data_IF_001525734816
#
_entry.id   IF_001525734816
#
_cell.length_a   1.000
_cell.length_b   1.000
_cell.length_c   1.000
_cell.angle_alpha   90.00
_cell.angle_beta   90.00
_cell.angle_gamma   90.00
#
_symmetry.space_group_name_H-M   'P 1'
#
loop_
_entity.id
_entity.type
_entity.pdbx_description
1 polymer ?
#
# COMPACT_ATOMS: atom_id res chain seq x y z
N UNK A 1 54.66 -48.61 -46.68
CA UNK A 1 54.75 -47.14 -46.71
C UNK A 1 53.73 -47.19 -46.61
N UNK A 2 52.47 -46.08 -46.09
CA UNK A 2 51.72 -44.83 -46.07
C UNK A 2 51.29 -44.77 -46.44
N UNK A 3 50.08 -44.60 -46.86
CA UNK A 3 48.89 -44.29 -45.61
C UNK A 3 47.65 -43.83 -45.95
N UNK A 4 46.20 -43.71 -44.87
CA UNK A 4 45.48 -42.74 -44.99
C UNK A 4 43.96 -43.23 -46.01
N UNK A 5 43.41 -43.74 -45.44
CA UNK A 5 42.02 -43.94 -44.76
C UNK A 5 40.53 -43.65 -45.27
N UNK A 6 39.49 -44.39 -45.29
CA UNK A 6 38.25 -43.84 -45.62
C UNK A 6 37.42 -42.86 -45.49
N UNK A 7 36.45 -42.67 -46.28
CA UNK A 7 35.57 -42.02 -45.75
C UNK A 7 34.32 -42.75 -46.46
N UNK A 8 33.51 -43.82 -46.06
CA UNK A 8 32.16 -44.84 -46.26
C UNK A 8 31.09 -44.28 -44.88
N UNK A 9 30.32 -43.73 -45.10
CA UNK A 9 28.45 -44.10 -44.29
C UNK A 9 29.03 -42.85 -42.50
N UNK A 10 27.76 -41.83 -43.02
CA UNK A 10 27.14 -41.51 -42.19
C UNK A 10 25.76 -41.23 -42.57
N UNK A 11 24.91 -42.43 -42.64
CA UNK A 11 23.45 -41.98 -42.92
C UNK A 11 23.26 -42.38 -41.39
N UNK A 12 22.38 -42.05 -40.70
CA UNK A 12 21.83 -42.31 -38.99
C UNK A 12 22.44 -41.77 -38.22
N UNK A 13 22.51 -40.45 -37.62
CA UNK A 13 22.66 -39.58 -36.96
C UNK A 13 22.19 -38.31 -37.28
N UNK A 14 20.77 -38.31 -37.58
CA UNK A 14 20.09 -36.83 -37.68
C UNK A 14 18.40 -37.26 -36.76
N UNK A 15 18.16 -37.85 -35.88
CA UNK A 15 17.21 -38.18 -35.32
C UNK A 15 17.32 -37.59 -33.66
N UNK A 16 18.03 -37.43 -32.89
CA UNK A 16 18.07 -37.84 -31.65
C UNK A 16 18.79 -36.76 -30.82
N UNK A 17 18.38 -35.71 -31.49
CA UNK A 17 18.81 -34.05 -30.95
C UNK A 17 17.79 -32.98 -31.40
N UNK A 18 16.82 -33.66 -31.37
CA UNK A 18 15.60 -32.74 -31.22
C UNK A 18 15.53 -32.96 -29.09
N UNK A 19 16.46 -32.19 -28.45
CA UNK A 19 16.75 -31.93 -27.02
C UNK A 19 15.72 -31.20 -26.86
N UNK A 20 14.56 -31.59 -26.07
CA UNK A 20 13.76 -31.22 -24.96
C UNK A 20 14.24 -29.64 -25.34
N UNK A 21 13.53 -28.76 -25.89
CA UNK A 21 13.22 -27.55 -25.44
C UNK A 21 11.88 -27.05 -25.21
N UNK A 22 11.30 -27.88 -24.15
CA UNK A 22 10.13 -27.32 -23.47
C UNK A 22 10.44 -26.47 -22.92
N UNK A 23 9.81 -25.06 -23.58
CA UNK A 23 10.19 -24.20 -22.62
C UNK A 23 9.20 -24.48 -21.90
N UNK A 24 9.48 -24.46 -20.57
CA UNK A 24 8.57 -23.99 -19.52
C UNK A 24 7.80 -22.51 -19.65
N UNK A 25 6.63 -22.63 -19.98
CA UNK A 25 6.06 -21.04 -19.76
C UNK A 25 6.64 -20.53 -18.95
N UNK A 26 7.76 -20.08 -18.39
CA UNK A 26 8.37 -19.75 -17.29
C UNK A 26 7.37 -18.47 -16.34
N UNK A 27 6.85 -19.46 -15.24
CA UNK A 27 6.09 -18.54 -14.13
C UNK A 27 6.43 -17.04 -14.38
N UNK A 28 5.72 -16.39 -14.54
CA UNK A 28 6.14 -14.68 -14.54
C UNK A 28 6.10 -14.41 -13.47
N UNK A 29 7.49 -14.04 -13.17
CA UNK A 29 7.92 -13.58 -11.63
C UNK A 29 6.51 -11.84 -11.30
N UNK A 30 6.72 -12.14 -10.23
CA UNK A 30 6.04 -10.92 -9.85
C UNK A 30 6.63 -10.09 -8.84
N UNK A 31 6.11 -8.58 -9.35
CA UNK A 31 7.06 -7.62 -8.09
C UNK A 31 5.98 -6.34 -7.97
N UNK A 32 6.63 -5.27 -7.36
CA UNK A 32 6.77 -4.11 -7.17
C UNK A 32 7.07 -3.57 -8.68
N UNK A 33 6.48 -2.73 -9.56
CA UNK A 33 6.65 -2.32 -10.84
C UNK A 33 6.49 -1.05 -10.53
N UNK A 34 7.75 -0.09 -11.14
CA UNK A 34 7.21 1.51 -11.49
C UNK A 34 6.34 1.92 -12.23
N UNK A 35 6.46 3.19 -12.50
CA UNK A 35 5.18 3.81 -13.57
C UNK A 35 5.72 3.38 -14.71
N UNK A 36 6.68 2.52 -15.29
CA UNK A 36 7.55 1.61 -16.72
C UNK A 36 7.16 0.64 -16.75
N UNK A 37 6.50 0.23 -15.72
CA UNK A 37 6.65 -1.78 -15.68
C UNK A 37 7.83 -2.28 -15.27
N UNK A 38 9.06 -1.80 -14.78
CA UNK A 38 10.10 -2.04 -14.44
C UNK A 38 10.03 -2.72 -12.91
N UNK A 39 10.83 -3.92 -12.28
CA UNK A 39 11.22 -4.43 -10.98
C UNK A 39 11.45 -3.20 -10.02
N UNK A 40 11.00 -2.79 -8.89
CA UNK A 40 11.79 -1.84 -8.08
C UNK A 40 11.74 -3.00 -6.44
N UNK A 41 12.81 -2.67 -6.08
CA UNK A 41 12.80 -2.71 -3.89
C UNK A 41 11.54 -2.28 -3.86
N UNK A 42 11.05 -1.18 -4.16
CA UNK A 42 10.09 -0.54 -3.24
C UNK A 42 9.88 0.65 -4.01
N UNK A 43 8.76 1.35 -4.19
CA UNK A 43 7.59 2.55 -4.44
C UNK A 43 7.04 3.25 -3.64
N UNK A 44 7.05 4.27 -3.44
CA UNK A 44 5.99 5.07 -2.69
C UNK A 44 5.67 6.29 -3.43
N UNK A 45 4.12 6.28 -3.49
CA UNK A 45 3.59 7.64 -3.97
C UNK A 45 2.54 8.64 -2.74
N UNK A 46 2.66 9.54 -3.12
CA UNK A 46 1.73 10.51 -2.27
C UNK A 46 0.87 11.42 -2.73
N UNK A 47 -0.36 11.06 -3.41
CA UNK A 47 -1.24 11.30 -3.59
C UNK A 47 -2.05 12.59 -3.14
N UNK A 48 -1.98 13.65 -4.43
CA UNK A 48 -2.50 15.14 -3.97
C UNK A 48 -3.96 14.84 -3.73
N UNK A 49 -4.26 16.02 -2.98
CA UNK A 49 -5.83 15.99 -2.60
C UNK A 49 -6.49 16.95 -4.23
N UNK A 50 -7.59 16.80 -4.21
CA UNK A 50 -8.46 17.19 -5.68
C UNK A 50 -8.46 18.65 -5.88
N UNK A 51 -8.25 19.40 -4.23
CA UNK A 51 -7.87 21.17 -4.28
C UNK A 51 -7.41 21.30 -3.13
N UNK A 52 -6.71 22.43 -3.43
CA UNK A 52 -5.84 23.16 -2.55
C UNK A 52 -5.87 24.70 -2.40
N UNK A 53 -4.95 25.22 -1.52
CA UNK A 53 -5.02 26.55 -1.22
C UNK A 53 -4.16 27.33 -1.76
N UNK A 54 -4.39 28.72 -2.75
CA UNK A 54 -3.82 29.64 -3.23
C UNK A 54 -2.93 30.05 -2.08
N UNK A 55 -1.94 31.49 -2.70
CA UNK A 55 -1.77 32.21 -1.76
C UNK A 55 -2.27 33.34 -0.79
N UNK A 56 -3.72 33.29 -0.97
CA UNK A 56 -4.87 34.32 -0.48
C UNK A 56 -5.99 33.64 0.99
N UNK A 57 -5.31 31.37 0.86
CA UNK A 57 -6.03 31.01 1.40
C UNK A 57 -7.56 30.39 1.01
N UNK A 58 -7.63 30.76 -0.69
CA UNK A 58 -9.12 30.13 -1.28
C UNK A 58 -8.58 29.17 -1.67
N UNK A 59 -9.86 27.91 -1.36
CA UNK A 59 -9.65 26.62 -1.88
C UNK A 59 -9.79 26.67 -3.74
N UNK A 60 -8.72 26.19 -4.32
CA UNK A 60 -8.70 26.07 -5.71
C UNK A 60 -8.60 24.79 -6.21
N UNK A 61 -9.11 24.22 -7.61
CA UNK A 61 -8.52 22.77 -7.87
C UNK A 61 -7.02 22.67 -7.47
N UNK A 62 -6.98 21.26 -7.68
CA UNK A 62 -5.33 21.35 -7.43
C UNK A 62 -4.68 21.07 -9.12
N UNK A 63 -3.74 21.99 -9.43
CA UNK A 63 -3.20 22.00 -10.80
C UNK A 63 -2.19 20.54 -11.08
N UNK A 64 -3.69 20.14 -11.48
CA UNK A 64 -3.40 18.79 -12.20
C UNK A 64 -4.04 18.36 -13.76
N UNK A 65 -3.15 18.06 -14.59
CA UNK A 65 -3.12 17.87 -16.19
C UNK A 65 -3.69 16.53 -16.57
N UNK A 66 -4.42 15.93 -15.49
CA UNK A 66 -5.09 14.60 -15.96
C UNK A 66 -6.51 14.84 -16.29
N UNK A 67 -6.54 13.43 -16.99
CA UNK A 67 -8.30 13.35 -17.61
C UNK A 67 -8.92 12.92 -16.50
N UNK A 68 -10.35 12.89 -16.95
CA UNK A 68 -11.51 12.07 -16.10
C UNK A 68 -10.96 11.14 -16.05
N UNK A 69 -11.61 9.92 -15.02
CA UNK A 69 -11.23 8.64 -14.95
C UNK A 69 -12.20 7.87 -16.35
N UNK A 70 -11.73 7.17 -16.72
CA UNK A 70 -13.02 6.45 -17.58
C UNK A 70 -13.58 5.16 -16.98
N UNK A 71 -14.36 5.50 -16.92
CA UNK A 71 -15.35 4.40 -15.73
C UNK A 71 -16.27 3.43 -16.93
N UNK A 72 -16.43 3.57 -18.38
CA UNK A 72 -17.26 2.81 -19.04
C UNK A 72 -17.20 1.22 -18.96
N UNK A 73 -16.02 0.43 -18.13
CA UNK A 73 -16.26 -0.65 -18.11
C UNK A 73 -16.84 -1.11 -16.81
N UNK A 74 -17.16 0.11 -16.10
CA UNK A 74 -17.72 -0.50 -14.72
C UNK A 74 -19.75 0.05 -15.01
N UNK A 75 -19.84 0.67 -15.86
CA UNK A 75 -20.70 1.91 -16.28
C UNK A 75 -21.04 2.83 -15.05
N UNK A 76 -20.42 3.60 -14.76
CA UNK A 76 -20.09 4.39 -13.56
C UNK A 76 -19.77 5.64 -14.18
N UNK A 77 -20.94 7.18 -14.15
CA UNK A 77 -20.35 8.15 -14.61
C UNK A 77 -19.88 9.14 -13.29
N UNK A 78 -19.05 9.62 -13.94
CA UNK A 78 -17.94 10.27 -12.38
C UNK A 78 -17.89 12.05 -12.62
N UNK A 79 -17.87 12.73 -12.09
CA UNK A 79 -17.51 14.24 -12.13
C UNK A 79 -16.59 14.44 -12.60
N UNK A 80 -16.39 15.76 -13.18
CA UNK A 80 -14.84 16.12 -14.02
C UNK A 80 -13.82 16.65 -12.84
N UNK A 81 -14.39 16.66 -11.81
CA UNK A 81 -13.33 17.38 -10.41
C UNK A 81 -12.98 16.01 -9.73
N UNK A 82 -12.84 14.40 -10.08
CA UNK A 82 -12.57 13.76 -9.64
C UNK A 82 -10.89 13.69 -10.69
N UNK A 83 -10.48 14.44 -11.76
CA UNK A 83 -9.18 14.85 -12.60
C UNK A 83 -8.42 15.18 -11.37
N UNK A 84 -8.70 16.03 -10.81
CA UNK A 84 -8.02 17.20 -9.88
C UNK A 84 -6.95 16.01 -8.68
N UNK A 85 -7.78 14.93 -8.67
CA UNK A 85 -7.10 13.93 -7.53
C UNK A 85 -6.35 13.01 -7.52
N UNK A 86 -5.89 13.02 -8.85
CA UNK A 86 -5.27 12.01 -9.79
C UNK A 86 -3.43 11.67 -9.41
N UNK A 87 -3.10 13.22 -9.81
CA UNK A 87 -1.65 13.62 -9.68
C UNK A 87 -0.85 13.24 -8.34
N UNK A 88 0.05 13.25 -8.00
CA UNK A 88 1.20 12.53 -6.76
C UNK A 88 2.47 12.89 -7.02
N UNK A 89 2.89 12.44 -5.94
CA UNK A 89 4.59 12.23 -5.76
C UNK A 89 4.94 11.39 -6.08
N UNK A 90 6.23 10.72 -6.39
CA UNK A 90 6.70 9.24 -6.32
C UNK A 90 7.99 9.11 -6.27
N UNK A 91 8.43 7.81 -5.09
CA UNK A 91 9.94 8.14 -4.99
C UNK A 91 9.84 6.46 -5.02
N UNK A 92 11.24 6.04 -5.69
CA UNK A 92 11.58 4.32 -5.50
C UNK A 92 12.93 4.06 -5.14
N UNK A 93 12.80 3.02 -4.82
CA UNK A 93 14.71 2.08 -4.29
C UNK A 93 15.68 2.87 -5.25
N UNK A 94 15.85 2.80 -6.38
CA UNK A 94 16.78 3.54 -7.55
C UNK A 94 16.90 5.12 -7.22
N UNK A 95 15.60 6.12 -7.13
CA UNK A 95 15.17 7.33 -6.81
C UNK A 95 14.50 7.50 -5.59
N UNK A 96 15.26 7.69 -4.46
CA UNK A 96 14.56 7.76 -3.18
C UNK A 96 14.32 9.14 -2.67
N UNK A 97 13.78 9.99 -3.72
CA UNK A 97 13.33 11.51 -3.36
C UNK A 97 11.95 11.66 -4.59
N UNK A 98 11.01 12.17 -3.75
CA UNK A 98 9.85 12.19 -3.74
C UNK A 98 10.16 13.11 -5.20
N UNK A 99 9.30 13.02 -6.50
CA UNK A 99 8.97 13.82 -7.49
C UNK A 99 7.93 14.09 -8.20
N UNK A 100 7.97 15.29 -8.77
CA UNK A 100 6.10 15.05 -9.41
C UNK A 100 6.00 13.85 -10.83
N UNK A 101 4.90 12.91 -10.39
CA UNK A 101 4.89 12.28 -11.77
C UNK A 101 5.30 12.39 -13.46
N UNK A 102 4.58 13.87 -13.22
CA UNK A 102 5.34 14.09 -14.89
C UNK A 102 6.85 14.22 -15.03
N UNK A 103 7.77 14.67 -14.03
CA UNK A 103 8.90 14.90 -13.90
C UNK A 103 9.71 13.09 -14.47
N UNK A 104 8.95 12.51 -14.06
CA UNK A 104 9.42 11.32 -14.14
C UNK A 104 8.85 10.31 -15.37
N UNK A 105 8.32 11.15 -16.14
CA UNK A 105 7.32 10.90 -17.36
C UNK A 105 6.80 9.58 -17.47
N UNK A 106 5.62 9.42 -16.18
CA UNK A 106 4.58 8.67 -15.80
C UNK A 106 3.03 9.32 -15.79
N UNK A 107 1.70 8.27 -16.26
CA UNK A 107 0.99 8.85 -16.10
C UNK A 107 0.26 9.19 -14.93
N UNK A 108 -0.98 9.44 -15.10
CA UNK A 108 -1.96 10.02 -13.67
C UNK A 108 -2.32 8.68 -13.11
N UNK A 109 -2.38 8.57 -12.10
CA UNK A 109 -2.64 7.38 -11.03
C UNK A 109 -3.07 6.81 -10.50
N UNK A 110 -2.91 5.50 -10.99
CA UNK A 110 -4.35 4.22 -11.21
C UNK A 110 -5.36 4.31 -12.24
N UNK A 111 -5.01 4.88 -13.37
CA UNK A 111 -5.17 4.97 -15.12
C UNK A 111 -5.59 3.74 -15.60
N UNK A 112 -4.93 3.03 -14.96
CA UNK A 112 -4.53 2.06 -16.15
C UNK A 112 -3.21 1.94 -17.04
N UNK A 113 -2.48 3.37 -16.96
CA UNK A 113 -1.52 3.63 -18.09
C UNK A 113 0.05 3.21 -17.54
N UNK A 114 0.81 3.61 -17.77
CA UNK A 114 2.32 4.08 -17.21
C UNK A 114 2.14 4.99 -15.80
N UNK A 115 1.67 4.12 -14.86
CA UNK A 115 1.50 4.21 -13.39
C UNK A 115 2.11 3.39 -12.51
N UNK A 116 2.80 3.53 -11.03
CA UNK A 116 3.32 1.84 -10.41
C UNK A 116 2.41 1.72 -10.37
N UNK A 117 0.97 1.70 -9.55
CA UNK A 117 -0.09 0.97 -9.21
C UNK A 117 -0.92 0.54 -10.15
N UNK A 118 -1.05 1.08 -11.06
CA UNK A 118 -1.49 0.16 -12.90
C UNK A 118 -0.39 -1.30 -12.77
N UNK A 119 0.83 -1.12 -12.56
CA UNK A 119 1.52 -1.81 -13.14
C UNK A 119 1.53 -3.23 -12.39
N UNK A 120 2.03 -2.45 -10.76
CA UNK A 120 1.98 -3.80 -9.94
C UNK A 120 0.59 -4.31 -9.69
N UNK A 121 -0.46 -3.63 -9.79
CA UNK A 121 -2.03 -4.71 -9.43
C UNK A 121 -2.30 -5.08 -10.71
N UNK A 122 -1.76 -4.64 -11.71
CA UNK A 122 -2.50 -5.78 -12.71
C UNK A 122 -1.72 -7.09 -12.90
N UNK A 123 -0.55 -7.42 -12.27
CA UNK A 123 0.12 -8.89 -11.99
C UNK A 123 -0.78 -9.50 -11.44
N UNK A 124 -1.67 -9.58 -10.43
CA UNK A 124 -2.35 -10.07 -9.90
C UNK A 124 -3.14 -11.04 -10.80
N UNK A 125 -3.38 -10.69 -12.10
CA UNK A 125 -4.37 -11.66 -12.91
C UNK A 125 -3.33 -13.12 -13.64
N UNK A 126 -1.96 -12.72 -13.63
CA UNK A 126 -1.18 -13.39 -14.09
C UNK A 126 -0.51 -14.34 -12.44
N UNK A 127 -0.83 -14.20 -11.44
CA UNK A 127 -0.32 -14.69 -9.87
C UNK A 127 -1.46 -15.90 -10.09
N UNK A 128 -0.51 -17.24 -9.16
CA UNK A 128 -1.58 -18.28 -8.53
C UNK A 128 -2.42 -17.63 -7.20
N UNK A 129 -1.41 -16.76 -6.38
CA UNK A 129 -1.69 -16.54 -5.74
C UNK A 129 -2.12 -14.72 -5.32
N UNK A 130 -3.25 -14.78 -5.14
CA UNK A 130 -3.72 -13.27 -4.71
C UNK A 130 -4.59 -12.88 -4.04
N UNK A 131 -4.75 -11.64 -3.47
CA UNK A 131 -6.04 -11.17 -2.91
C UNK A 131 -5.81 -9.38 -2.32
N UNK A 132 -6.76 -8.79 -2.27
CA UNK A 132 -7.54 -7.71 -1.81
C UNK A 132 -7.76 -7.74 -0.13
N UNK A 133 -7.68 -6.75 -0.31
CA UNK A 133 -8.02 -6.55 1.52
C UNK A 133 -8.35 -4.41 2.00
N UNK A 134 -9.43 -4.45 2.37
CA UNK A 134 -10.09 -3.49 2.48
C UNK A 134 -11.02 -3.27 3.76
N UNK A 135 -10.83 -2.06 4.80
CA UNK A 135 -11.95 -2.20 5.78
C UNK A 135 -12.96 -1.33 5.35
N UNK A 136 -13.21 -1.09 4.03
CA UNK A 136 -14.00 -0.32 3.38
C UNK A 136 -14.21 -0.88 1.72
N UNK A 137 -15.28 -1.32 1.67
CA UNK A 137 -15.61 -1.95 0.68
C UNK A 137 -17.23 -1.16 0.05
N UNK A 138 -17.88 -0.11 0.66
CA UNK A 138 -18.94 0.25 1.27
C UNK A 138 -19.30 1.31 0.08
N UNK A 139 -18.02 1.38 -0.96
CA UNK A 139 -18.70 2.33 -2.46
C UNK A 139 -17.97 1.83 -3.43
N UNK A 140 -17.62 0.32 -3.63
CA UNK A 140 -16.92 0.10 -4.75
C UNK A 140 -17.59 0.42 -6.26
N UNK A 141 -16.94 0.19 -7.13
CA UNK A 141 -17.52 1.17 -8.46
C UNK A 141 -19.12 -0.16 -8.79
N UNK A 142 -18.91 -1.09 -8.43
CA UNK A 142 -20.18 -2.38 -8.25
C UNK A 142 -21.47 -1.44 -7.85
N UNK A 143 -21.64 -1.10 -7.13
CA UNK A 143 -22.90 0.06 -6.04
C UNK A 143 -22.34 0.44 -4.69
N UNK A 144 -23.03 1.62 -4.31
CA UNK A 144 -22.49 1.85 -2.46
C UNK A 144 -23.55 0.48 -2.24
N UNK A 145 -22.88 0.09 -1.27
CA UNK A 145 -23.79 -0.39 0.01
C UNK A 145 -23.03 -0.56 1.57
N UNK A 146 -23.72 -0.09 2.36
CA UNK A 146 -23.31 0.84 3.55
C UNK A 146 -22.64 -0.68 5.08
N UNK A 147 -23.29 -1.68 4.30
CA UNK A 147 -23.15 -3.03 5.33
C UNK A 147 -21.29 -3.37 4.96
N UNK A 148 -20.97 -3.08 3.85
CA UNK A 148 -19.38 -3.51 3.65
C UNK A 148 -18.39 -2.97 4.14
N UNK A 149 -18.20 -2.36 5.78
CA UNK A 149 -17.33 -2.20 6.40
C UNK A 149 -17.27 -3.12 7.42
N UNK A 150 -15.53 -3.16 7.78
CA UNK A 150 -15.36 -3.76 8.73
C UNK A 150 -14.39 -2.91 9.86
N UNK A 151 -15.38 -2.48 11.26
CA UNK A 151 -14.99 -1.79 11.82
C UNK A 151 -15.82 -2.20 13.26
N UNK A 152 -14.93 -1.37 14.20
CA UNK A 152 -15.04 -0.91 16.03
C UNK A 152 -15.59 -2.10 16.50
N UNK A 153 -16.10 -3.23 16.18
CA UNK A 153 -16.43 -4.15 17.01
C UNK A 153 -16.98 -5.44 16.48
N UNK A 154 -15.80 -5.70 15.04
CA UNK A 154 -15.46 -7.14 14.81
C UNK A 154 -14.48 -8.02 14.89
N UNK A 155 -13.96 -9.00 14.79
CA UNK A 155 -13.27 -9.68 14.78
C UNK A 155 -12.27 -10.18 14.07
N UNK A 156 -12.41 -8.55 12.89
CA UNK A 156 -11.62 -8.11 11.79
C UNK A 156 -11.96 -6.69 12.42
N UNK A 157 -10.59 -5.84 12.21
CA UNK A 157 -11.52 -4.18 12.59
C UNK A 157 -10.01 -3.56 12.54
N UNK A 158 -9.14 -3.98 11.25
CA UNK A 158 -7.81 -3.23 11.07
C UNK A 158 -7.96 -2.16 9.84
N UNK A 159 -7.31 -1.15 10.16
CA UNK A 159 -8.02 0.09 9.38
C UNK A 159 -7.09 0.13 8.38
N UNK A 160 -7.17 -0.78 7.19
CA UNK A 160 -5.72 -1.44 6.32
C UNK A 160 -6.51 -1.76 4.90
N UNK A 161 -5.80 -1.07 4.15
CA UNK A 161 -6.36 -1.27 2.52
C UNK A 161 -5.32 -1.84 1.66
N UNK A 162 -5.33 -2.88 0.59
CA UNK A 162 -4.31 -2.94 -0.15
C UNK A 162 -4.26 -4.49 -0.91
N UNK A 163 -3.44 -4.84 -1.31
CA UNK A 163 -2.99 -5.88 -2.36
C UNK A 163 -1.64 -6.49 -2.17
N UNK A 164 -1.93 -7.73 -2.46
CA UNK A 164 -1.14 -8.96 -2.44
C UNK A 164 -0.56 -9.65 -3.39
N UNK A 165 -0.32 -9.96 -4.57
CA UNK A 165 -0.01 -11.18 -5.45
C UNK A 165 1.80 -11.88 -5.48
N UNK A 166 1.67 -13.23 -5.43
CA UNK A 166 2.95 -13.52 -5.08
C UNK A 166 2.93 -15.26 -5.86
N UNK A 167 3.60 -15.73 -6.02
CA UNK A 167 4.15 -17.44 -6.31
C UNK A 167 5.24 -18.01 -4.85
N UNK A 168 4.93 -19.17 -4.95
CA UNK A 168 5.49 -19.99 -3.37
C UNK A 168 6.69 -19.47 -3.46
N UNK A 169 7.08 -19.70 -5.00
CA UNK A 169 8.96 -19.96 -5.54
C UNK A 169 9.53 -18.87 -5.48
N UNK A 170 9.59 -17.71 -5.97
CA UNK A 170 9.79 -16.58 -6.80
C UNK A 170 9.27 -15.68 -5.58
N UNK A 171 8.14 -15.64 -4.86
CA UNK A 171 7.75 -14.33 -4.32
C UNK A 171 6.93 -13.60 -5.18
N UNK A 172 6.84 -12.03 -4.42
CA UNK A 172 5.86 -11.37 -5.45
C UNK A 172 5.69 -10.01 -4.64
N UNK A 173 4.86 -9.08 -4.72
CA UNK A 173 4.40 -7.80 -4.01
C UNK A 173 3.43 -8.05 -2.97
N UNK A 174 3.93 -6.60 -2.01
CA UNK A 174 2.98 -6.56 -0.88
C UNK A 174 2.52 -5.21 -1.36
N UNK A 175 1.75 -4.28 -1.29
CA UNK A 175 0.98 -2.96 -1.59
C UNK A 175 0.04 -2.81 -0.25
N UNK A 176 0.57 -1.59 0.45
CA UNK A 176 -0.74 -1.07 1.16
C UNK A 176 -1.18 0.08 0.78
N UNK A 177 -2.39 0.63 0.49
CA UNK A 177 -2.72 1.83 0.46
C UNK A 177 -3.75 2.60 1.43
N UNK A 178 -3.62 3.43 1.83
CA UNK A 178 -4.65 4.41 2.62
C UNK A 178 -6.03 4.71 1.83
N UNK A 179 -5.93 4.26 0.38
CA UNK A 179 -7.47 4.72 -0.22
C UNK A 179 -8.53 3.94 0.06
N UNK A 180 -9.60 4.41 0.76
CA UNK A 180 -10.60 3.66 0.43
C UNK A 180 -11.24 2.91 -0.70
N UNK A 181 -11.96 1.95 -0.51
CA UNK A 181 -12.40 1.42 -1.87
C UNK A 181 -11.61 1.41 -2.59
N UNK A 182 -10.47 1.33 -2.81
CA UNK A 182 -9.24 0.64 -3.23
C UNK A 182 -7.99 -0.11 -3.06
N UNK A 183 -7.57 -1.30 -3.58
CA UNK A 183 -8.36 -1.71 -5.21
C UNK A 183 -9.54 -1.96 -5.53
N UNK A 184 -9.88 -1.78 -6.27
CA UNK A 184 -11.34 -2.11 -6.48
C UNK A 184 -12.09 -3.24 -6.78
N UNK A 185 -12.35 -4.59 -6.12
CA UNK A 185 -12.64 -5.72 -6.42
C UNK A 185 -13.99 -5.87 -7.54
N UNK A 186 -14.91 -4.72 -8.24
CA UNK A 186 -15.71 -5.12 -9.41
C UNK A 186 -15.19 -5.54 -10.02
N UNK A 187 -16.35 -6.36 -10.42
CA UNK A 187 -15.57 -6.85 -12.18
C UNK A 187 -16.32 -6.05 -13.14
N UNK A 188 -15.54 -5.85 -14.22
CA UNK A 188 -15.62 -5.41 -15.52
C UNK A 188 -16.86 -5.62 -16.50
N UNK A 189 -17.76 -4.86 -16.73
CA UNK A 189 -18.64 -5.66 -17.53
C UNK A 189 -18.16 -5.77 -18.91
N UNK A 190 -18.30 -7.35 -19.53
CA UNK A 190 -18.27 -7.74 -20.41
C UNK A 190 -17.97 -6.59 -21.92
N UNK A 191 -18.83 -5.73 -22.11
CA UNK A 191 -18.55 -4.78 -23.29
C UNK A 191 -16.88 -4.22 -23.43
N UNK A 192 -16.11 -3.96 -22.61
CA UNK A 192 -14.91 -3.77 -22.98
C UNK A 192 -14.02 -4.69 -22.36
N UNK A 193 -12.52 -4.74 -23.21
CA UNK A 193 -11.42 -5.45 -22.83
C UNK A 193 -10.95 -4.83 -21.64
N UNK A 194 -10.88 -3.74 -21.21
CA UNK A 194 -10.13 -3.19 -19.97
C UNK A 194 -11.01 -3.47 -18.72
N UNK A 195 -10.11 -4.53 -17.86
CA UNK A 195 -10.64 -5.62 -16.88
C UNK A 195 -9.98 -4.63 -15.30
N UNK A 196 -9.36 -3.36 -15.86
CA UNK A 196 -9.12 -2.75 -14.57
C UNK A 196 -9.76 -1.77 -14.22
N UNK A 197 -10.00 -1.38 -12.70
CA UNK A 197 -11.17 -0.51 -12.14
C UNK A 197 -10.05 0.78 -11.76
N UNK A 198 -10.08 1.86 -12.76
CA UNK A 198 -9.51 2.89 -12.37
C UNK A 198 -9.35 3.43 -10.98
N UNK A 199 -8.72 4.25 -10.56
CA UNK A 199 -8.83 4.86 -9.12
C UNK A 199 -9.63 6.46 -9.40
N UNK A 200 -11.27 6.67 -8.69
CA UNK A 200 -11.65 7.24 -8.80
C UNK A 200 -12.90 7.20 -9.56
N UNK A 201 -13.47 5.41 -9.95
CA UNK A 201 -15.00 5.04 -10.27
C UNK A 201 -15.51 4.34 -9.05
N UNK A 202 -15.09 4.94 -7.82
CA UNK A 202 -15.52 4.17 -6.55
C UNK A 202 -16.63 5.39 -6.29
N UNK A 203 -17.96 5.00 -5.63
CA UNK A 203 -18.90 5.77 -4.99
C UNK A 203 -18.23 6.25 -4.01
N UNK A 204 -16.93 6.60 -3.42
CA UNK A 204 -16.57 7.70 -2.52
C UNK A 204 -15.88 8.70 -2.84
N UNK A 205 -15.03 9.45 -1.66
CA UNK A 205 -14.24 10.06 -2.29
C UNK A 205 -12.77 10.23 -1.75
N UNK A 206 -12.37 9.35 -2.55
CA UNK A 206 -11.09 8.76 -2.47
C UNK A 206 -10.37 9.32 -3.41
N UNK A 207 -10.69 10.08 -4.33
CA UNK A 207 -9.68 11.14 -5.06
C UNK A 207 -9.73 12.44 -4.81
N UNK A 208 -10.77 12.82 -3.59
CA UNK A 208 -10.98 14.18 -3.24
C UNK A 208 -9.75 14.46 -1.94
N UNK A 209 -9.20 13.50 -1.17
CA UNK A 209 -8.28 13.61 -0.34
C UNK A 209 -6.73 13.16 -0.57
N UNK A 210 -5.36 13.72 0.13
CA UNK A 210 -4.55 13.11 -0.12
C UNK A 210 -4.58 11.76 1.05
N UNK A 211 -3.67 10.84 0.03
CA UNK A 211 -3.58 9.45 0.24
C UNK A 211 -2.31 9.16 0.29
N UNK A 212 -1.82 7.88 0.72
CA UNK A 212 -0.64 7.28 0.89
C UNK A 212 -0.80 5.59 -0.33
N UNK A 213 0.48 5.20 -1.01
CA UNK A 213 0.72 3.88 -1.52
C UNK A 213 1.71 3.07 -1.45
N UNK A 214 1.97 2.54 -0.28
CA UNK A 214 3.29 1.65 -0.79
C UNK A 214 3.46 0.40 -1.06
N UNK A 215 4.64 0.00 -2.34
CA UNK A 215 4.69 -1.36 -2.46
C UNK A 215 6.11 -1.72 -2.57
N UNK A 216 6.40 -2.89 -2.01
CA UNK A 216 7.60 -3.69 -2.24
C UNK A 216 8.04 -5.15 -2.73
N UNK A 217 9.06 -5.24 -3.17
CA UNK A 217 8.80 -6.83 -4.20
C UNK A 217 10.06 -7.56 -3.22
N UNK A 218 8.74 -8.92 -2.60
CA UNK A 218 9.35 -9.61 -1.72
C UNK A 218 9.77 -11.16 -2.06
N UNK A 219 10.22 -11.98 -1.27
CA UNK A 219 10.04 -13.38 -1.77
C UNK A 219 9.62 -14.23 -0.77
N UNK A 220 9.32 -15.69 -1.47
CA UNK A 220 8.56 -16.27 -0.74
C UNK A 220 8.53 -16.55 0.93
N UNK A 221 10.00 -16.08 1.44
CA UNK A 221 10.04 -16.13 3.13
C UNK A 221 9.54 -14.69 3.53
N UNK A 222 9.95 -14.16 2.97
CA UNK A 222 9.20 -12.01 3.22
C UNK A 222 7.49 -12.34 2.94
N UNK A 223 6.93 -13.00 1.68
CA UNK A 223 5.36 -13.01 1.85
C UNK A 223 5.08 -13.62 3.07
N UNK A 224 5.46 -14.87 3.81
CA UNK A 224 5.27 -15.75 4.69
C UNK A 224 5.29 -14.68 5.98
N UNK A 225 6.54 -14.03 6.11
CA UNK A 225 6.61 -13.16 7.33
C UNK A 225 5.73 -12.52 7.53
N UNK A 226 5.32 -11.29 6.18
CA UNK A 226 4.02 -10.42 6.18
C UNK A 226 2.94 -11.30 6.63
N UNK A 227 2.28 -12.43 6.11
CA UNK A 227 1.51 -13.47 6.27
C UNK A 227 1.25 -13.07 7.96
N UNK A 228 2.58 -13.44 8.85
CA UNK A 228 2.18 -14.00 10.42
C UNK A 228 2.02 -12.86 10.55
N UNK A 229 2.62 -11.37 10.27
CA UNK A 229 1.90 -9.89 11.13
C UNK A 229 0.80 -9.18 10.44
N UNK A 230 -0.13 -10.08 9.29
CA UNK A 230 -1.05 -9.86 9.09
C UNK A 230 -2.27 -10.68 9.76
N UNK A 231 -1.66 -11.17 9.90
CA UNK A 231 -2.80 -12.24 11.42
C UNK A 231 -2.93 -11.91 12.87
N UNK A 232 -1.73 -10.58 12.84
CA UNK A 232 -2.31 -9.98 14.76
C UNK A 232 -2.57 -8.65 13.90
N UNK A 233 -2.44 -8.33 12.96
CA UNK A 233 -3.37 -6.67 12.53
C UNK A 233 -4.87 -7.53 12.09
N UNK A 234 -5.61 -8.49 11.90
CA UNK A 234 -6.90 -8.54 11.70
C UNK A 234 -7.29 -7.92 10.39
N UNK A 235 -6.36 -7.95 8.77
CA UNK A 235 -6.85 -7.36 8.03
C UNK A 235 -8.67 -7.65 7.70
N UNK A 236 -9.11 -6.79 6.67
CA UNK A 236 -10.53 -7.84 6.25
C UNK A 236 -10.76 -7.71 4.63
N UNK A 237 -10.81 -9.03 4.98
CA UNK A 237 -10.44 -9.87 3.30
C UNK A 237 -11.48 -10.62 2.86
N UNK A 238 -11.35 -11.95 2.37
CA UNK A 238 -12.68 -12.88 2.43
C UNK A 238 -12.79 -13.09 3.71
N UNK A 239 -11.80 -13.27 4.68
CA UNK A 239 -12.24 -14.02 6.41
C UNK A 239 -13.07 -13.17 6.93
N UNK A 240 -13.80 -11.25 6.04
CA UNK A 240 -15.02 -11.30 6.97
C UNK A 240 -16.10 -11.31 5.64
N UNK A 241 -15.54 -10.49 4.28
CA UNK A 241 -16.08 -10.19 3.11
C UNK A 241 -16.62 -11.60 2.94
N UNK A 242 -17.26 -12.66 3.22
CA UNK A 242 -17.51 -13.83 2.59
C UNK A 242 -18.62 -13.37 1.06
N UNK A 243 -19.21 -12.69 1.12
CA UNK A 243 -20.24 -12.48 -0.24
C UNK A 243 -19.31 -11.93 -1.55
N UNK A 244 -17.70 -11.50 -1.02
CA UNK A 244 -17.18 -11.29 -2.02
C UNK A 244 -16.06 -12.07 -2.19
N UNK A 245 -16.10 -13.13 -1.49
CA UNK A 245 -14.83 -14.43 -1.35
C UNK A 245 -14.32 -14.06 -2.61
N UNK A 246 -14.94 -14.13 -3.78
CA UNK A 246 -14.08 -14.75 -5.08
C UNK A 246 -13.76 -14.00 -6.02
N UNK A 247 -14.11 -12.57 -5.66
CA UNK A 247 -13.20 -11.11 -6.20
C UNK A 247 -12.59 -10.96 -5.32
N UNK A 248 -12.13 -11.23 -3.97
CA UNK A 248 -11.13 -10.94 -3.17
C UNK A 248 -10.26 -11.73 -3.29
N UNK A 249 -9.89 -12.69 -3.38
CA UNK A 249 -8.83 -13.62 -3.50
C UNK A 249 -9.00 -14.68 -4.84
N UNK A 250 -7.97 -15.00 -4.69
CA UNK A 250 -7.61 -16.18 -6.12
C UNK A 250 -8.55 -17.34 -5.19
N UNK A 251 -8.69 -18.53 -6.45
CA UNK A 251 -8.92 -19.65 -5.87
C UNK A 251 -8.34 -20.52 -5.11
N UNK A 252 -6.50 -20.37 -5.39
CA UNK A 252 -6.07 -21.20 -4.89
C UNK A 252 -5.37 -20.80 -3.09
N UNK A 253 -5.46 -19.32 -3.43
CA UNK A 253 -5.55 -19.16 -1.71
C UNK A 253 -6.65 -19.51 -0.70
N UNK A 254 -8.40 -19.24 -1.52
CA UNK A 254 -9.06 -19.34 -0.78
C UNK A 254 -9.15 -20.61 -0.39
N UNK A 255 -8.99 -21.86 -1.17
CA UNK A 255 -9.11 -23.29 -1.13
C UNK A 255 -7.42 -23.97 0.29
N UNK A 256 -6.96 -22.79 0.63
CA UNK A 256 -5.85 -23.03 1.47
C UNK A 256 -4.90 -24.26 1.16
N UNK A 257 -4.81 -24.61 0.54
CA UNK A 257 -3.79 -25.95 -0.17
C UNK A 257 -2.69 -25.97 0.68
N UNK A 258 -2.66 -25.21 1.58
CA UNK A 258 -0.94 -25.04 1.65
C UNK A 258 -0.86 -24.84 2.94
N UNK A 259 -1.77 -24.42 3.44
CA UNK A 259 -1.63 -24.14 5.45
C UNK A 259 -0.52 -22.59 5.51
N UNK A 260 -1.05 -21.75 4.12
CA UNK A 260 0.25 -20.75 4.28
C UNK A 260 -0.07 -19.56 5.43
N UNK A 261 0.74 -18.42 6.05
CA UNK A 261 0.05 -17.67 6.81
C UNK A 261 -0.51 -16.75 6.26
N UNK A 262 -0.43 -16.16 4.96
CA UNK A 262 -1.26 -15.31 3.78
C UNK A 262 -2.39 -15.43 4.08
N UNK A 263 -2.78 -17.19 3.71
CA UNK A 263 -4.16 -17.82 3.82
C UNK A 263 -4.71 -17.46 5.46
N UNK A 264 -4.38 -18.02 6.38
CA UNK A 264 -4.90 -17.76 7.46
C UNK A 264 -5.24 -16.21 7.49
N UNK A 265 -4.13 -14.83 7.45
CA UNK A 265 -4.11 -13.83 7.72
C UNK A 265 -5.55 -12.99 6.70
N UNK A 266 -5.55 -13.61 5.35
CA UNK A 266 -6.52 -13.09 4.64
C UNK A 266 -8.29 -13.89 4.09
N UNK A 267 -8.19 -15.26 4.25
CA UNK A 267 -9.00 -16.19 4.54
C UNK A 267 -9.65 -16.79 5.64
N UNK A 268 -9.26 -17.01 6.22
CA UNK A 268 -9.72 -18.07 7.43
C UNK A 268 -10.26 -17.24 8.46
N UNK A 269 -11.72 -17.13 8.71
CA UNK A 269 -12.44 -16.12 9.58
C UNK A 269 -12.16 -16.75 11.46
N UNK A 270 -11.96 -18.03 11.32
CA UNK A 270 -11.67 -18.97 12.43
C UNK A 270 -10.07 -18.52 13.06
N UNK A 271 -9.28 -18.33 11.78
CA UNK A 271 -7.89 -17.45 12.80
C UNK A 271 -7.81 -17.34 14.29
N UNK A 272 -6.76 -17.50 14.76
CA UNK A 272 -6.05 -17.60 16.13
C UNK A 272 -6.13 -15.96 16.27
N UNK A 273 -6.04 -15.36 17.24
CA UNK A 273 -5.69 -13.58 17.47
C UNK A 273 -4.38 -13.96 18.07
N UNK A 274 -3.42 -13.00 17.13
CA UNK A 274 -2.00 -13.06 17.74
C UNK A 274 -1.40 -11.83 18.36
N UNK A 275 -0.61 -11.65 18.75
CA UNK A 275 -0.54 -10.03 19.84
C UNK A 275 0.25 -9.78 18.86
N UNK A 276 0.86 -8.48 18.92
CA UNK A 276 1.31 -7.10 18.33
C UNK A 276 2.53 -7.63 17.96
N UNK A 277 3.33 -7.33 16.79
CA UNK A 277 4.77 -8.09 16.14
C UNK A 277 5.26 -7.22 15.64
N UNK A 278 6.75 -7.40 15.29
CA UNK A 278 7.41 -6.45 14.01
C UNK A 278 8.29 -7.61 13.45
N UNK A 279 8.57 -7.50 12.08
CA UNK A 279 8.68 -7.97 10.86
C UNK A 279 9.59 -7.40 10.51
N UNK A 280 10.96 -8.38 9.86
CA UNK A 280 12.13 -7.63 8.97
C UNK A 280 12.05 -8.40 8.11
N UNK A 281 12.01 -7.79 6.60
CA UNK A 281 12.29 -7.59 5.37
C UNK A 281 13.15 -7.18 4.58
N UNK A 282 13.62 -8.40 3.92
CA UNK A 282 14.68 -7.72 2.84
C UNK A 282 13.73 -7.79 1.30
N UNK A 283 13.84 -6.79 0.77
CA UNK A 283 13.12 -7.13 -0.95
C UNK A 283 13.63 -7.79 -1.82
N UNK A 284 13.11 -8.62 -2.76
CA UNK A 284 14.10 -9.54 -3.31
C UNK A 284 15.16 -9.00 -4.53
N UNK A 285 14.30 -7.72 -4.66
CA UNK A 285 14.85 -6.69 -5.72
C UNK A 285 15.81 -5.69 -4.97
N UNK A 286 17.24 -5.68 -5.21
CA UNK A 286 18.07 -4.38 -4.91
C UNK A 286 18.60 -4.80 -2.99
N UNK A 287 17.92 -5.99 -2.35
CA UNK A 287 18.41 -6.28 -1.08
C UNK A 287 17.85 -5.17 -0.06
N UNK A 288 16.90 -4.45 -0.05
CA UNK A 288 16.33 -3.22 1.00
C UNK A 288 15.97 -3.88 2.03
N UNK A 289 16.42 -3.57 3.34
CA UNK A 289 15.74 -4.02 4.37
C UNK A 289 14.53 -2.78 5.08
N UNK A 290 13.26 -3.59 5.41
CA UNK A 290 11.82 -2.93 5.50
C UNK A 290 11.71 -3.74 6.62
N UNK A 291 10.82 -2.61 7.68
CA UNK A 291 10.73 -2.80 8.72
C UNK A 291 9.11 -3.04 9.15
N UNK A 292 8.29 -3.68 9.15
CA UNK A 292 6.69 -3.56 9.55
C UNK A 292 6.87 -3.80 10.95
N UNK A 293 5.73 -3.18 11.65
CA UNK A 293 5.15 -3.37 13.07
C UNK A 293 3.45 -3.56 12.59
N UNK A 294 2.82 -4.69 12.99
CA UNK A 294 1.46 -5.04 12.66
C UNK A 294 0.99 -5.13 14.51
N UNK A 295 0.01 -4.19 14.86
CA UNK A 295 -0.42 -3.84 16.20
C UNK A 295 -2.05 -4.92 16.14
N UNK A 296 -2.05 -5.54 17.26
CA UNK A 296 -2.81 -6.29 17.24
C UNK A 296 -4.31 -5.54 17.88
N UNK A 297 -5.22 -5.92 17.61
CA UNK A 297 -6.85 -5.45 18.20
C UNK A 297 -6.68 -5.30 19.65
N UNK A 298 -6.07 -5.87 20.70
CA UNK A 298 -6.36 -5.93 22.23
C UNK A 298 -5.61 -4.56 22.61
N UNK A 299 -4.12 -4.12 21.79
CA UNK A 299 -3.16 -3.24 22.10
C UNK A 299 -3.94 -1.94 22.13
N UNK A 300 -4.07 -1.33 23.34
CA UNK A 300 -4.69 -0.40 23.43
C UNK A 300 -3.39 0.91 23.34
N UNK A 301 -2.25 0.32 22.85
CA UNK A 301 -1.24 1.38 22.84
C UNK A 301 -1.40 2.08 21.53
N UNK A 302 -1.21 3.90 21.71
CA UNK A 302 -1.16 4.23 20.43
C UNK A 302 -0.11 4.06 19.14
N UNK A 303 -0.64 3.36 17.59
CA UNK A 303 0.51 2.80 16.97
C UNK A 303 1.40 3.54 16.97
N UNK A 304 2.13 4.77 16.92
CA UNK A 304 3.07 5.67 17.13
C UNK A 304 3.67 5.68 18.17
N UNK A 305 3.46 5.36 19.50
CA UNK A 305 4.32 4.91 20.84
C UNK A 305 4.62 3.40 20.34
N UNK A 306 4.09 2.80 19.49
CA UNK A 306 4.50 1.23 19.12
C UNK A 306 5.62 1.97 18.62
N UNK A 307 5.96 1.86 17.29
CA UNK A 307 6.38 2.65 15.99
C UNK A 307 8.26 3.57 16.99
N UNK A 308 7.80 3.80 17.23
CA UNK A 308 9.13 5.04 17.94
C UNK A 308 9.83 3.76 18.94
N UNK A 309 9.06 3.16 20.01
CA UNK A 309 9.54 2.02 20.87
C UNK A 309 10.70 0.63 20.12
N UNK A 310 9.72 0.55 18.72
CA UNK A 310 9.78 -0.79 17.64
C UNK A 310 11.42 -0.26 17.24
N UNK A 311 11.37 0.97 16.57
CA UNK A 311 12.13 1.23 15.48
C UNK A 311 13.47 2.04 16.12
N UNK A 312 13.33 2.64 17.81
CA UNK A 312 14.25 2.72 18.51
C UNK A 312 14.22 4.41 18.26
N UNK A 313 13.79 5.04 17.84
CA UNK A 313 13.71 6.36 17.13
C UNK A 313 12.48 7.53 17.38
N UNK A 314 12.93 8.49 17.41
CA UNK A 314 11.79 9.97 17.54
C UNK A 314 11.38 9.75 16.46
N UNK A 315 9.74 9.64 16.85
CA UNK A 315 8.42 10.52 15.71
C UNK A 315 8.59 11.57 15.48
N UNK A 316 8.68 12.29 14.28
CA UNK A 316 8.27 13.53 13.85
C UNK A 316 6.56 13.62 13.76
N UNK A 317 5.95 14.17 15.10
CA UNK A 317 4.61 14.05 15.38
C UNK A 317 4.20 15.47 15.73
N UNK A 318 4.95 16.26 15.99
CA UNK A 318 4.40 17.86 16.15
C UNK A 318 3.52 18.52 15.58
N UNK A 319 3.38 17.98 14.22
CA UNK A 319 2.20 18.84 13.43
C UNK A 319 1.31 17.93 12.98
N UNK A 320 0.93 16.64 13.26
CA UNK A 320 0.47 15.56 13.45
C UNK A 320 -1.06 16.37 14.25
N UNK A 321 -2.23 15.92 13.15
CA UNK A 321 -3.67 16.80 14.01
C UNK A 321 -4.31 15.14 14.32
N UNK A 322 -4.57 14.85 15.62
CA UNK A 322 -5.05 13.87 16.24
C UNK A 322 -6.90 14.66 16.89
N UNK A 323 -7.79 13.86 15.86
CA UNK A 323 -8.96 14.46 16.26
C UNK A 323 -9.49 15.69 15.94
N UNK A 324 -10.82 16.12 16.45
CA UNK A 324 -11.58 17.62 15.73
C UNK A 324 -11.02 18.72 16.20
N UNK A 325 -9.88 18.67 17.04
CA UNK A 325 -9.10 19.93 17.28
C UNK A 325 -8.20 19.69 17.01
N UNK A 326 -7.07 20.57 16.46
CA UNK A 326 -5.71 20.60 16.80
C UNK A 326 -5.10 20.51 17.88
N UNK A 327 -5.17 19.47 18.58
CA UNK A 327 -4.42 19.23 20.27
C UNK A 327 -3.08 18.03 19.70
N UNK A 328 -2.51 18.38 19.58
CA UNK A 328 -1.28 17.53 19.78
C UNK A 328 -1.44 16.64 20.83
N UNK A 329 -1.78 15.45 20.65
CA UNK A 329 -1.11 14.16 21.10
C UNK A 329 0.53 13.84 20.87
N UNK A 330 1.07 14.31 22.39
CA UNK A 330 2.10 13.80 22.60
C UNK A 330 2.80 15.10 22.91
N UNK A 331 2.78 15.91 24.15
CA UNK A 331 3.37 16.90 24.97
C UNK A 331 4.55 16.64 24.95
N UNK A 332 5.46 18.15 24.95
CA UNK A 332 6.29 18.68 24.89
C UNK A 332 7.28 17.93 26.15
N UNK A 333 8.65 17.37 26.44
CA UNK A 333 9.31 16.98 27.64
C UNK A 333 9.05 17.68 28.14
N UNK A 334 8.92 17.19 29.78
CA UNK A 334 9.25 17.72 31.04
C UNK A 334 8.81 16.67 31.86
N UNK A 335 9.59 16.25 33.28
CA UNK A 335 9.39 15.34 34.43
C UNK A 335 7.70 15.51 35.24
N UNK A 336 7.17 14.21 34.76
CA UNK A 336 5.34 13.96 35.62
C UNK A 336 5.61 13.30 37.06
N UNK A 337 6.43 13.24 37.47
CA UNK A 337 6.62 12.61 39.09
C UNK A 337 5.31 12.62 39.84
N UNK A 338 4.60 13.88 39.92
CA UNK A 338 4.00 14.72 40.06
C UNK A 338 2.56 14.76 40.45
N UNK A 339 1.85 14.83 39.11
CA UNK A 339 0.66 14.93 38.51
C UNK A 339 -0.47 13.45 38.53
N UNK A 340 -1.66 13.86 39.77
CA UNK A 340 -2.38 13.05 40.23
C UNK A 340 -3.63 12.47 39.69
N UNK A 341 -3.72 13.27 38.17
CA UNK A 341 -4.31 13.46 37.30
C UNK A 341 -3.93 12.28 35.64
N UNK A 342 -3.34 11.44 35.47
CA UNK A 342 -2.68 10.63 34.69
C UNK A 342 -3.28 11.34 33.56
N UNK A 343 -2.51 11.64 32.20
CA UNK A 343 -2.47 11.55 30.70
C UNK A 343 -0.67 10.99 30.79
N UNK A 344 -1.24 9.55 30.50
CA UNK A 344 -0.25 8.16 30.20
C UNK A 344 -0.52 6.97 30.41
N UNK A 345 -0.69 6.20 29.51
CA UNK A 345 -1.61 4.78 30.09
C UNK A 345 -0.91 4.22 30.88
N UNK A 346 -2.11 3.53 31.79
CA UNK A 346 -1.61 2.55 33.05
C UNK A 346 -1.35 1.00 32.66
N UNK A 347 -1.45 0.69 31.33
CA UNK A 347 -1.12 -0.54 30.97
C UNK A 347 -0.28 -0.88 30.33
N UNK A 348 0.56 -1.81 30.44
CA UNK A 348 1.87 -2.32 29.74
C UNK A 348 1.43 -3.26 28.57
N UNK A 349 2.25 -2.69 27.50
CA UNK A 349 3.49 -3.85 27.43
C UNK A 349 4.83 -2.90 26.81
N UNK A 350 5.26 -1.60 27.25
CA UNK A 350 5.37 -0.64 27.00
C UNK A 350 6.79 -0.48 28.15
N UNK A 351 8.39 -0.43 27.55
CA UNK A 351 9.61 -0.21 29.10
C UNK A 351 9.44 1.26 28.77
N UNK A 352 8.86 1.73 30.23
CA UNK A 352 9.39 3.17 30.78
C UNK A 352 10.52 3.50 31.52
N UNK A 353 11.21 4.77 31.69
CA UNK A 353 12.34 4.79 31.94
C UNK A 353 12.03 4.85 33.82
N UNK A 354 12.78 5.02 34.57
CA UNK A 354 12.66 5.28 35.95
C UNK A 354 11.61 6.41 36.18
N UNK A 355 11.75 7.68 35.70
CA UNK A 355 10.82 9.02 35.93
C UNK A 355 9.31 8.46 35.23
N UNK A 356 9.32 8.01 34.63
CA UNK A 356 8.14 7.30 33.99
C UNK A 356 8.04 7.80 32.46
N UNK A 357 9.32 8.32 31.84
CA UNK A 357 9.06 9.14 30.77
C UNK A 357 9.54 7.63 29.45
N UNK A 358 9.04 7.80 28.32
CA UNK A 358 9.57 6.90 27.36
C UNK A 358 11.69 6.96 26.70
N UNK A 359 11.60 5.78 26.91
CA UNK A 359 13.04 6.04 26.00
C UNK A 359 13.59 6.52 24.56
N UNK A 360 12.43 6.93 24.00
CA UNK A 360 12.13 7.92 22.81
C UNK A 360 11.21 8.45 22.77
N UNK A 361 11.16 9.48 21.75
CA UNK A 361 10.56 10.87 21.89
C UNK A 361 9.51 10.72 21.01
N UNK A 362 8.11 11.61 20.54
CA UNK A 362 7.44 11.87 19.64
C UNK A 362 7.84 13.24 19.36
N UNK A 363 8.48 13.80 18.94
CA UNK A 363 8.57 15.24 19.24
C UNK A 363 8.21 16.23 18.06
N UNK A 364 8.73 17.81 18.49
CA UNK A 364 7.76 19.38 18.16
C UNK A 364 9.16 19.84 16.97
N UNK A 365 8.60 18.84 15.75
CA UNK A 365 8.92 19.97 14.16
C UNK A 365 8.09 20.53 14.03
N UNK A 366 8.91 22.38 14.09
CA UNK A 366 8.20 23.21 13.73
C UNK A 366 8.17 23.99 12.59
N UNK A 367 9.05 23.54 11.63
CA UNK A 367 9.36 24.11 10.12
C UNK A 367 9.44 22.99 9.84
N UNK A 368 9.20 22.80 7.94
CA UNK A 368 10.19 22.47 6.91
C UNK A 368 9.81 23.77 5.95
N UNK A 369 10.20 24.23 5.66
CA UNK A 369 10.69 24.72 4.07
C UNK A 369 11.41 24.12 2.92
N UNK A 370 10.42 23.86 1.56
CA UNK A 370 10.97 23.18 0.89
C UNK A 370 11.50 24.01 -0.34
N UNK A 371 12.13 24.30 -0.93
CA UNK A 371 12.18 25.24 -2.05
C UNK A 371 12.01 24.55 -3.26
N UNK A 372 10.55 24.14 -3.56
CA UNK A 372 10.10 24.03 -4.75
C UNK A 372 10.05 25.37 -5.84
N UNK A 373 11.27 25.54 -6.78
CA UNK A 373 10.56 26.20 -8.48
C UNK A 373 9.64 25.64 -9.31
N UNK A 374 8.39 25.70 -9.74
CA UNK A 374 7.91 25.18 -10.70
C UNK A 374 8.44 26.34 -11.90
N UNK A 375 8.79 25.99 -13.10
CA UNK A 375 9.00 26.48 -14.21
C UNK A 375 7.38 26.14 -14.69
N UNK A 376 6.92 26.77 -15.02
CA UNK A 376 7.30 28.23 -15.84
C UNK A 376 6.97 29.48 -15.78
N UNK A 377 7.42 30.37 -15.46
CA UNK A 377 7.01 32.05 -15.26
C UNK A 377 6.31 32.48 -14.18
N UNK A 378 6.27 31.97 -13.21
CA UNK A 378 5.89 32.76 -11.82
C UNK A 378 6.94 31.68 -10.80
N UNK A 379 7.64 32.32 -10.07
CA UNK A 379 7.93 31.96 -8.87
C UNK A 379 7.30 31.85 -7.39
N UNK A 380 6.13 31.35 -7.83
CA UNK A 380 5.07 31.40 -6.57
C UNK A 380 6.17 30.00 -5.43
N UNK A 381 6.41 30.35 -4.22
CA UNK A 381 6.61 29.71 -3.10
C UNK A 381 5.24 28.85 -3.15
N UNK A 382 5.23 27.40 -3.16
CA UNK A 382 3.80 26.67 -2.89
C UNK A 382 4.27 26.06 -1.53
N UNK A 383 3.31 26.29 -0.46
CA UNK A 383 3.20 26.26 0.79
C UNK A 383 2.16 25.32 0.75
N UNK A 384 2.52 24.12 1.11
CA UNK A 384 1.24 22.78 1.58
C UNK A 384 0.88 23.29 3.25
N UNK A 385 -0.08 22.64 3.54
CA UNK A 385 -0.34 22.56 5.36
C UNK A 385 -1.51 21.51 4.94
N UNK A 386 -1.31 21.00 5.52
CA UNK A 386 -2.42 19.43 6.36
C UNK A 386 -3.24 20.06 7.24
N UNK A 387 -4.74 20.23 7.32
CA UNK A 387 -5.44 20.70 7.68
C UNK A 387 -6.60 19.69 8.08
N UNK A 388 -7.49 19.80 8.93
CA UNK A 388 -8.44 18.59 9.21
C UNK A 388 -9.82 18.85 8.71
N UNK A 389 -10.05 17.28 8.53
CA UNK A 389 -11.59 18.01 7.90
C UNK A 389 -12.50 17.84 9.20
N UNK A 390 -14.12 18.07 8.87
CA UNK A 390 -14.83 18.14 9.64
C UNK A 390 -16.10 17.12 10.31
N UNK A 391 -15.53 16.09 9.95
CA UNK A 391 -16.10 14.69 10.18
C UNK A 391 -15.67 13.76 11.24
N UNK A 392 -16.79 13.46 11.79
CA UNK A 392 -16.36 12.12 12.81
C UNK A 392 -16.16 10.84 13.07
N UNK A 393 -15.35 10.63 11.03
CA UNK A 393 -15.00 8.89 10.65
C UNK A 393 -13.51 9.32 10.60
N UNK A 394 -13.59 8.10 11.09
CA UNK A 394 -11.56 8.57 11.79
C UNK A 394 -10.55 8.70 10.51
N UNK A 395 -8.94 9.12 10.90
CA UNK A 395 -8.24 9.38 10.44
C UNK A 395 -7.46 8.91 9.50
N UNK A 396 -7.52 9.38 7.65
CA UNK A 396 -7.64 8.01 6.88
C UNK A 396 -6.01 8.49 6.47
N UNK A 397 -4.83 7.89 7.42
CA UNK A 397 -3.78 7.30 6.91
C UNK A 397 -2.77 8.58 7.13
N UNK A 398 -2.20 8.16 8.38
CA UNK A 398 -0.66 8.44 8.55
C UNK A 398 0.36 7.38 8.38
N UNK A 399 1.58 7.77 7.89
CA UNK A 399 2.87 7.29 7.96
C UNK A 399 3.99 7.80 8.19
N UNK A 400 5.38 7.50 8.95
CA UNK A 400 6.50 7.95 8.67
C UNK A 400 7.59 7.29 8.44
N UNK A 401 7.65 7.76 7.02
CA UNK A 401 9.31 7.24 6.06
C UNK A 401 10.16 8.29 7.08
N UNK A 402 11.08 7.09 7.62
CA UNK A 402 12.57 7.52 8.41
C UNK A 402 13.67 7.13 7.40
N UNK A 403 14.44 7.91 7.38
CA UNK A 403 15.50 7.48 6.49
C UNK A 403 16.91 7.22 7.31
#
# INVERSE_FOLDING_TARGET
MVGVSAVVGSTVLLLHMLGLIQASEGQKEIFALDGKGQPVAWWVVLKLPWQVRDAQGKYIPTPCDCDKPQCANVKVDVPEERKFGLCYLYADANNPRLRHFRDVGYDCLGQGGNDPVSHTLRQAKNATYWAIFNDQFNGIAEKQDKRRVCSGGDAFNAHAKGAVAFELDSGGYVLQSSTPNFPDPTIPTGDSDDDFIRLGCQHDNNVEYAQHLFAMSVDGEAIKAVGRGWQSARLCSTNHYHDMSQVLASAALRHNELEHPMAAALVDPDADDAPSTNVTVVTKVGSVRIRGLFKDKASAVPPWAMAAEAFGTDLSVASWWDENFGIPSLCDGDVYGAVAEAFCLKNNPLTLRPDGTFPYNVENLMQATTPWRLSCDDAAAVTWSLRGGRVRDGNHGTSCLMS
#
